data_IF_272891190558
#
_entry.id   IF_272891190558
#
_cell.length_a   1.000
_cell.length_b   1.000
_cell.length_c   1.000
_cell.angle_alpha   90.00
_cell.angle_beta   90.00
_cell.angle_gamma   90.00
#
_symmetry.space_group_name_H-M   'P 1'
#
loop_
_entity.id
_entity.type
_entity.pdbx_description
1 polymer ?
#
# COMPACT_ATOMS: atom_id res chain seq x y z
N UNK A 1 4.27 -0.47 -10.18
CA UNK A 1 3.00 0.30 -9.01
C UNK A 1 2.10 -0.98 -8.57
N UNK A 2 2.63 -1.78 -7.39
CA UNK A 2 1.91 -2.75 -6.59
C UNK A 2 0.21 -2.46 -6.64
N UNK A 3 0.23 -3.60 -7.20
CA UNK A 3 -1.32 -4.11 -7.36
C UNK A 3 -2.45 -4.37 -5.97
N UNK A 4 -1.43 -5.33 -4.91
CA UNK A 4 -1.92 -5.79 -3.84
C UNK A 4 -2.31 -4.22 -2.65
N UNK A 5 -1.30 -3.54 -2.58
CA UNK A 5 -1.57 -1.95 -2.04
C UNK A 5 -2.92 -1.43 -2.56
N UNK A 6 -2.67 -1.14 -4.06
CA UNK A 6 -4.03 -0.65 -4.22
C UNK A 6 -5.39 -1.45 -3.79
N UNK A 7 -5.46 -2.69 -3.37
CA UNK A 7 -7.00 -3.81 -3.23
C UNK A 7 -6.71 -3.28 -1.92
N UNK A 8 -5.52 -3.12 -1.38
CA UNK A 8 -6.39 -3.40 0.19
C UNK A 8 -6.50 -1.96 0.64
N UNK A 9 -6.50 -0.57 -0.16
CA UNK A 9 -6.74 0.93 0.12
C UNK A 9 -8.20 0.74 -0.32
N UNK A 10 -8.39 0.79 -1.55
CA UNK A 10 -9.95 0.09 -2.14
C UNK A 10 -10.94 -0.18 -0.81
N UNK A 11 -10.27 -1.47 -0.29
CA UNK A 11 -11.15 -1.72 0.34
C UNK A 11 -11.50 -1.14 1.73
N UNK A 12 -10.25 0.00 1.94
CA UNK A 12 -10.26 0.72 3.18
C UNK A 12 -11.13 1.68 3.14
N UNK A 13 -11.14 2.50 1.84
CA UNK A 13 -12.22 3.30 1.62
C UNK A 13 -13.22 3.45 1.37
N UNK A 14 -13.65 2.11 1.06
CA UNK A 14 -14.87 1.86 0.93
C UNK A 14 -15.69 1.46 2.42
N UNK A 15 -14.49 1.41 3.27
CA UNK A 15 -15.40 1.42 4.98
C UNK A 15 -15.26 2.85 5.29
N UNK A 16 -14.95 3.97 4.51
CA UNK A 16 -14.69 4.83 5.61
C UNK A 16 -15.53 5.80 3.99
N UNK A 17 -16.50 7.18 4.92
CA UNK A 17 -16.89 8.16 4.15
C UNK A 17 -16.37 9.54 3.77
N UNK A 18 -14.66 9.41 4.43
CA UNK A 18 -14.34 11.12 4.12
C UNK A 18 -12.58 11.07 3.28
N UNK A 19 -13.59 11.19 1.83
CA UNK A 19 -12.39 11.09 0.99
C UNK A 19 -11.36 11.22 0.67
N UNK A 20 -11.25 12.74 1.41
CA UNK A 20 -10.27 14.18 0.32
C UNK A 20 -8.55 13.95 1.21
N UNK A 21 -8.98 13.86 2.00
CA UNK A 21 -7.99 13.79 3.64
C UNK A 21 -7.10 12.73 2.97
N UNK A 22 -7.75 11.33 3.14
CA UNK A 22 -7.26 9.68 2.51
C UNK A 22 -6.79 9.84 1.28
N UNK A 23 -6.91 10.43 0.28
CA UNK A 23 -6.11 10.38 -1.12
C UNK A 23 -4.92 10.64 -1.30
N UNK A 24 -4.35 11.82 -0.16
CA UNK A 24 -2.70 12.19 0.25
C UNK A 24 -1.51 10.78 0.68
N UNK A 25 -2.67 10.76 2.01
CA UNK A 25 -2.19 9.23 2.65
C UNK A 25 -1.84 7.55 2.09
N UNK A 26 -2.84 7.68 1.19
CA UNK A 26 -3.28 6.75 -0.09
C UNK A 26 -1.84 7.01 -0.69
N UNK A 27 -1.58 8.17 -1.90
CA UNK A 27 -0.26 8.05 -1.94
C UNK A 27 0.94 8.04 -1.68
N UNK A 28 1.18 8.40 -0.82
CA UNK A 28 2.08 8.58 0.38
C UNK A 28 2.36 6.81 0.64
N UNK A 29 1.63 5.94 1.54
CA UNK A 29 1.47 4.40 1.71
C UNK A 29 1.70 3.88 -0.04
N UNK A 30 1.51 4.36 -1.19
CA UNK A 30 1.95 3.49 -2.19
C UNK A 30 3.16 3.90 -2.64
N UNK A 31 3.72 5.10 -2.08
CA UNK A 31 4.96 5.57 -2.44
C UNK A 31 6.14 4.36 -1.51
N UNK A 32 5.85 4.56 0.22
CA UNK A 32 6.43 4.03 0.66
C UNK A 32 6.47 2.54 0.68
N UNK A 33 5.73 1.95 -0.20
CA UNK A 33 5.26 0.21 -0.55
C UNK A 33 6.23 -0.28 -1.70
N UNK A 34 6.03 1.04 -2.51
CA UNK A 34 6.53 0.62 -3.71
C UNK A 34 8.51 0.52 -3.61
N UNK A 35 8.65 1.64 -2.75
CA UNK A 35 10.62 2.34 -2.60
C UNK A 35 10.76 0.63 -1.70
N UNK A 36 9.89 0.07 -1.05
CA UNK A 36 10.08 -0.71 0.00
C UNK A 36 10.72 -2.04 -1.00
N UNK A 37 10.03 -2.19 -1.45
CA UNK A 37 9.89 -3.30 -2.63
C UNK A 37 10.86 -3.34 -3.53
N UNK A 38 11.40 -2.17 -4.06
CA UNK A 38 12.66 -2.08 -4.45
C UNK A 38 14.32 -2.18 -3.99
N UNK A 39 13.48 -1.61 -2.49
CA UNK A 39 15.18 -1.56 -1.67
C UNK A 39 15.35 -2.94 -1.27
N UNK A 40 14.36 -3.75 -1.36
CA UNK A 40 14.35 -5.25 -0.82
C UNK A 40 14.44 -6.01 -1.92
N UNK A 41 14.73 -5.58 -2.94
CA UNK A 41 14.49 -6.27 -4.35
C UNK A 41 13.60 -7.58 -4.58
N UNK A 42 11.93 -7.01 -4.47
CA UNK A 42 10.66 -7.93 -3.51
C UNK A 42 9.95 -7.73 -4.85
N UNK A 43 9.07 -8.93 -5.30
CA UNK A 43 8.11 -8.17 -6.15
C UNK A 43 6.85 -7.98 -5.22
N UNK A 44 6.16 -7.39 -6.38
CA UNK A 44 4.33 -6.75 -5.28
C UNK A 44 3.57 -7.85 -5.83
N UNK A 45 3.64 -8.91 -4.91
CA UNK A 45 3.26 -10.30 -4.19
C UNK A 45 2.54 -10.30 -3.15
N UNK A 46 1.43 -10.78 -2.27
CA UNK A 46 0.69 -11.23 -1.04
C UNK A 46 1.82 -11.23 0.06
N UNK A 47 2.90 -12.34 0.14
CA UNK A 47 3.75 -12.74 0.55
C UNK A 47 4.72 -11.23 1.02
N UNK A 48 5.02 -10.06 0.30
CA UNK A 48 5.94 -9.24 0.33
C UNK A 48 5.09 -7.95 0.86
N UNK A 49 3.93 -8.06 0.41
CA UNK A 49 3.17 -7.24 1.34
C UNK A 49 2.81 -7.47 2.65
N UNK A 50 2.55 -8.49 2.71
CA UNK A 50 2.50 -8.61 4.89
C UNK A 50 3.96 -8.37 5.36
N UNK A 51 5.40 -8.60 4.44
CA UNK A 51 6.50 -8.54 4.86
C UNK A 51 6.62 -7.36 5.53
N UNK A 52 6.04 -6.42 4.46
CA UNK A 52 5.94 -5.04 4.68
C UNK A 52 5.02 -4.55 5.75
N UNK A 53 4.05 -5.29 6.04
CA UNK A 53 2.91 -4.88 6.95
C UNK A 53 3.96 -4.78 8.56
N UNK A 54 5.02 -5.87 8.48
CA UNK A 54 5.65 -6.74 9.56
C UNK A 54 6.69 -5.67 9.98
N UNK A 55 7.02 -5.33 8.89
CA UNK A 55 8.34 -4.17 8.68
C UNK A 55 8.38 -3.10 9.26
N UNK A 56 6.76 -2.00 8.75
CA UNK A 56 6.20 -0.92 8.87
C UNK A 56 5.81 -1.05 10.74
#
# INVERSE_FOLDING_TARGET
MGNIIKINMYVEMKKETSNKLKLKTLEENIGKYNSWLKKNNREDKIESYEKFLRAE
#
